data_IF_488668760456
#
_entry.id   IF_488668760456
#
_cell.length_a   1.000
_cell.length_b   1.000
_cell.length_c   1.000
_cell.angle_alpha   90.00
_cell.angle_beta   90.00
_cell.angle_gamma   90.00
#
_symmetry.space_group_name_H-M   'P 1'
#
loop_
_entity.id
_entity.type
_entity.pdbx_description
1 polymer ?
#
# COMPACT_ATOMS: atom_id res chain seq x y z
N UNK A 1 23.65 13.03 15.44
CA UNK A 1 23.99 13.29 13.16
C UNK A 1 23.18 13.66 12.14
N UNK A 2 23.19 14.72 11.59
CA UNK A 2 22.65 15.28 10.42
C UNK A 2 21.93 13.93 9.17
N UNK A 3 21.05 13.57 8.90
CA UNK A 3 20.69 12.84 7.97
C UNK A 3 20.93 13.60 6.39
N UNK A 4 21.69 13.56 5.86
CA UNK A 4 21.30 14.11 4.29
C UNK A 4 20.39 13.48 3.14
N UNK A 5 19.60 13.78 2.72
CA UNK A 5 18.15 13.47 1.84
C UNK A 5 18.89 12.75 0.60
N UNK A 6 18.91 11.60 -0.09
CA UNK A 6 19.07 10.91 -0.94
C UNK A 6 18.05 11.30 -2.38
N UNK A 7 18.50 11.89 -3.63
CA UNK A 7 17.92 11.65 -4.35
C UNK A 7 17.39 10.47 -5.34
N UNK A 8 18.51 9.41 -5.08
CA UNK A 8 18.46 8.21 -5.42
C UNK A 8 17.24 7.33 -4.68
N UNK A 9 16.78 7.68 -3.70
CA UNK A 9 16.16 6.75 -2.76
C UNK A 9 14.76 7.64 -2.75
N UNK A 10 14.95 8.74 -3.08
CA UNK A 10 13.21 9.83 -3.43
C UNK A 10 13.14 10.06 -1.48
N UNK A 11 13.94 10.64 -1.59
CA UNK A 11 14.00 10.92 -0.27
C UNK A 11 13.18 12.35 0.58
N UNK A 12 12.56 12.52 1.32
CA UNK A 12 11.69 13.85 1.25
C UNK A 12 11.25 13.52 2.99
N UNK A 13 12.23 13.92 4.13
CA UNK A 13 11.78 13.59 5.73
C UNK A 13 10.39 14.46 5.95
N UNK A 14 9.71 13.85 6.69
CA UNK A 14 8.96 14.67 7.05
C UNK A 14 9.38 15.53 8.44
N UNK A 15 8.89 16.72 8.33
CA UNK A 15 8.97 17.66 9.18
C UNK A 15 8.05 18.15 10.39
N UNK A 16 6.58 17.98 9.93
CA UNK A 16 5.65 18.41 10.50
C UNK A 16 5.19 17.12 11.85
N UNK A 17 5.51 17.58 12.82
CA UNK A 17 5.07 16.26 13.67
C UNK A 17 3.68 15.97 14.07
N UNK A 18 2.91 17.03 14.14
CA UNK A 18 1.41 16.63 13.87
C UNK A 18 0.86 16.17 12.54
N UNK A 19 1.54 16.21 11.72
CA UNK A 19 1.29 15.04 10.35
C UNK A 19 1.26 13.21 10.38
N UNK A 20 2.77 13.27 11.46
CA UNK A 20 3.28 12.45 11.28
C UNK A 20 2.41 11.65 12.45
N UNK A 21 1.81 12.36 13.45
CA UNK A 21 0.61 11.88 14.74
C UNK A 21 -0.01 11.27 13.75
N UNK A 22 -1.07 12.09 12.86
CA UNK A 22 -2.60 11.99 12.22
C UNK A 22 -2.01 10.52 10.83
N UNK A 23 -0.71 10.39 11.02
CA UNK A 23 -0.72 9.31 9.89
C UNK A 23 -0.88 7.96 10.85
N UNK A 24 0.21 8.45 12.40
CA UNK A 24 0.49 6.78 13.08
C UNK A 24 -0.86 6.83 13.43
N UNK A 25 -2.34 7.98 13.38
CA UNK A 25 -3.49 7.46 14.12
C UNK A 25 -4.79 7.03 13.38
N UNK A 26 -4.39 6.84 11.97
CA UNK A 26 -4.51 6.78 10.94
C UNK A 26 -4.63 4.91 10.47
N UNK A 27 -3.59 4.58 11.47
CA UNK A 27 -4.28 2.64 11.33
C UNK A 27 -5.09 2.68 12.63
N UNK A 28 -5.79 1.86 11.82
CA UNK A 28 -7.02 1.39 12.56
C UNK A 28 -7.00 -0.34 13.04
N UNK A 29 -6.99 -0.09 14.88
CA UNK A 29 -6.35 -1.50 15.44
C UNK A 29 -8.06 -2.82 15.27
N UNK A 30 -9.03 -2.15 15.12
CA UNK A 30 -9.91 -2.57 15.01
C UNK A 30 -10.60 -3.63 13.35
N UNK A 31 -9.50 -3.63 11.95
CA UNK A 31 -9.01 -3.77 11.27
C UNK A 31 -8.25 -5.08 11.20
N UNK A 32 -7.74 -5.43 12.58
CA UNK A 32 -6.79 -6.93 12.90
C UNK A 32 -7.16 -7.13 14.27
N UNK A 33 -8.44 -7.45 14.26
CA UNK A 33 -9.79 -8.10 15.29
C UNK A 33 -10.07 -9.09 14.03
N UNK A 34 -10.70 -8.43 13.31
CA UNK A 34 -12.55 -9.33 12.99
C UNK A 34 -11.49 -10.30 11.88
N UNK A 35 -10.05 -10.52 11.48
CA UNK A 35 -9.84 -11.99 10.66
C UNK A 35 -9.01 -13.59 11.03
N UNK A 36 -9.44 -13.38 12.73
CA UNK A 36 -8.76 -14.55 13.56
C UNK A 36 -10.11 -14.70 13.24
N UNK A 37 -11.06 -15.67 12.89
CA UNK A 37 -12.43 -16.20 12.80
C UNK A 37 -12.24 -17.74 13.07
N UNK A 38 -11.59 -18.15 14.08
CA UNK A 38 -12.17 -19.62 14.50
C UNK A 38 -11.82 -19.23 16.23
N UNK A 39 -12.55 -19.08 16.69
CA UNK A 39 -12.93 -18.85 18.79
C UNK A 39 -12.79 -20.55 18.58
N UNK A 40 -11.74 -21.30 18.87
CA UNK A 40 -11.62 -22.24 19.63
C UNK A 40 -12.29 -21.98 21.55
N UNK A 41 -13.06 -22.22 21.49
CA UNK A 41 -13.57 -22.13 22.96
C UNK A 41 -12.69 -22.86 23.76
N UNK A 42 -12.19 -22.28 24.58
CA UNK A 42 -11.42 -22.79 25.47
C UNK A 42 -10.24 -22.43 25.97
N UNK A 43 -9.98 -21.02 27.26
CA UNK A 43 -9.32 -20.25 28.00
C UNK A 43 -9.39 -18.84 28.18
N UNK A 44 -10.22 -18.53 28.83
CA UNK A 44 -10.41 -17.15 29.48
C UNK A 44 -8.99 -16.18 30.45
N UNK A 45 -8.12 -15.75 29.02
CA UNK A 45 -7.17 -14.65 29.52
C UNK A 45 -6.97 -13.89 28.37
N UNK A 46 -7.83 -12.85 28.27
CA UNK A 46 -7.94 -11.99 27.09
C UNK A 46 -6.39 -11.10 27.05
N UNK A 47 -5.39 -12.10 26.20
CA UNK A 47 -4.15 -11.40 25.50
C UNK A 47 -4.73 -10.31 24.75
N UNK A 48 -4.74 -9.02 24.59
CA UNK A 48 -5.26 -8.14 23.30
C UNK A 48 -3.67 -8.53 22.46
N UNK A 49 -4.27 -9.49 21.95
CA UNK A 49 -3.65 -9.42 20.46
C UNK A 49 -3.02 -7.88 19.83
N UNK A 50 -1.95 -8.00 19.77
CA UNK A 50 -1.24 -6.11 19.41
C UNK A 50 -1.10 -6.32 17.81
N UNK A 51 -2.09 -5.72 17.55
CA UNK A 51 -1.52 -5.55 15.70
C UNK A 51 -0.30 -5.19 15.31
N UNK A 52 -0.23 -6.16 14.67
CA UNK A 52 1.44 -6.39 13.93
C UNK A 52 1.71 -4.96 13.07
N UNK A 53 2.64 -4.43 13.13
CA UNK A 53 2.88 -3.39 11.81
C UNK A 53 4.16 -3.49 11.14
N UNK A 54 4.21 -2.97 10.21
CA UNK A 54 5.64 -2.76 9.27
C UNK A 54 5.23 -1.60 8.87
N UNK A 55 6.69 -0.50 9.42
CA UNK A 55 7.19 0.71 8.86
C UNK A 55 8.04 0.58 7.78
N UNK A 56 7.54 1.02 6.35
CA UNK A 56 8.39 1.28 5.22
C UNK A 56 9.06 2.39 5.25
N UNK A 57 10.52 2.48 5.51
CA UNK A 57 11.66 3.67 5.42
C UNK A 57 10.90 4.47 6.32
N UNK A 58 11.67 3.77 7.72
CA UNK A 58 11.63 4.75 8.76
C UNK A 58 12.65 6.28 8.61
N UNK A 59 13.55 6.25 7.68
CA UNK A 59 14.05 7.35 7.75
C UNK A 59 14.61 8.18 9.09
N UNK A 60 14.77 9.48 8.94
CA UNK A 60 14.69 9.96 10.95
C UNK A 60 13.69 9.45 12.02
N UNK A 61 12.82 8.79 11.83
CA UNK A 61 11.94 8.18 12.35
C UNK A 61 10.83 9.36 13.09
N UNK A 62 10.58 10.44 11.96
CA UNK A 62 9.71 11.08 12.46
C UNK A 62 8.05 10.19 12.72
N UNK A 63 7.84 9.48 11.85
CA UNK A 63 6.38 8.39 12.01
C UNK A 63 7.26 7.29 12.81
N UNK A 64 7.97 6.93 13.11
CA UNK A 64 8.61 5.73 14.01
C UNK A 64 8.25 6.00 15.49
N UNK A 65 8.38 7.25 15.59
CA UNK A 65 8.38 8.08 17.45
C UNK A 65 7.02 7.86 17.81
N UNK A 66 6.07 8.25 16.82
CA UNK A 66 4.46 7.92 17.40
C UNK A 66 4.31 6.30 17.36
N UNK A 67 5.06 5.91 16.37
CA UNK A 67 4.11 4.38 16.68
C UNK A 67 4.76 3.74 17.48
N UNK A 68 5.96 4.04 18.07
CA UNK A 68 6.76 3.50 18.97
C UNK A 68 6.02 3.65 20.45
N UNK A 69 4.89 4.88 20.62
CA UNK A 69 4.11 5.31 21.66
C UNK A 69 3.01 4.17 21.70
N UNK A 70 2.48 3.54 20.52
CA UNK A 70 1.61 2.97 20.91
C UNK A 70 1.49 1.58 21.53
N UNK A 71 0.38 1.08 22.59
CA UNK A 71 0.51 -0.06 23.21
C UNK A 71 -0.66 -1.32 22.68
N UNK A 72 -1.19 -0.64 21.62
CA UNK A 72 -1.86 -1.60 20.72
C UNK A 72 -1.30 -1.92 19.66
N UNK A 73 0.13 -1.79 19.36
CA UNK A 73 0.52 -2.66 18.03
C UNK A 73 1.97 -3.00 19.00
N UNK A 74 2.46 -4.03 17.78
CA UNK A 74 3.97 -4.24 17.93
C UNK A 74 4.31 -4.39 16.33
N UNK A 75 5.42 -2.30 16.72
CA UNK A 75 5.81 -2.60 15.28
C UNK A 75 7.07 -3.24 15.04
N UNK A 76 7.20 -2.86 13.55
CA UNK A 76 8.58 -3.68 13.03
C UNK A 76 8.91 -2.36 12.13
N UNK A 77 10.27 -2.12 11.85
CA UNK A 77 10.77 -1.40 11.05
C UNK A 77 11.65 -1.98 9.62
N UNK A 78 11.27 -1.72 8.74
CA UNK A 78 12.43 -1.84 7.15
C UNK A 78 12.95 -0.43 7.09
N UNK A 79 14.50 -0.35 6.71
CA UNK A 79 15.30 0.69 5.91
C UNK A 79 16.15 0.05 5.13
N UNK A 80 16.54 0.48 3.81
CA UNK A 80 17.67 0.51 3.25
C UNK A 80 19.00 1.72 3.35
N UNK A 81 18.67 2.70 4.21
CA UNK A 81 19.55 3.68 3.80
C UNK A 81 20.26 3.71 5.62
N UNK A 82 22.01 3.23 5.27
CA UNK A 82 22.81 3.40 6.26
C UNK A 82 22.76 4.55 7.09
N UNK A 83 22.71 5.69 6.62
CA UNK A 83 22.58 7.19 7.37
C UNK A 83 21.57 7.03 8.02
N UNK A 84 20.10 6.61 7.45
CA UNK A 84 19.24 6.94 8.57
C UNK A 84 18.85 5.66 9.25
N UNK A 85 19.77 4.30 9.47
CA UNK A 85 19.87 3.32 9.98
C UNK A 85 20.89 3.86 11.32
N UNK A 86 21.88 4.40 11.18
CA UNK A 86 23.10 4.87 12.18
C UNK A 86 22.14 6.22 12.86
N UNK A 87 21.31 7.02 12.44
CA UNK A 87 20.60 7.81 13.09
C UNK A 87 19.80 7.77 14.05
N UNK A 88 18.87 6.49 13.69
CA UNK A 88 17.96 5.63 14.29
C UNK A 88 18.34 5.51 15.41
N UNK A 89 19.94 4.30 15.27
CA UNK A 89 20.63 4.24 16.52
C UNK A 89 20.64 4.79 17.43
N UNK A 90 21.13 6.26 17.17
CA UNK A 90 21.41 7.09 18.28
C UNK A 90 20.47 7.77 18.76
N UNK A 91 19.53 8.21 17.95
CA UNK A 91 18.27 9.19 18.63
C UNK A 91 17.46 7.91 18.67
N UNK A 92 16.94 6.92 18.46
CA UNK A 92 15.58 5.94 18.72
C UNK A 92 16.00 4.92 18.99
N UNK A 93 16.87 4.31 20.10
CA UNK A 93 17.30 2.55 19.96
C UNK A 93 15.94 1.80 20.59
N UNK A 94 14.85 2.12 20.39
CA UNK A 94 13.83 1.23 20.82
C UNK A 94 13.37 0.35 19.49
N UNK A 95 13.72 0.95 18.27
CA UNK A 95 13.40 0.31 17.55
C UNK A 95 14.20 -0.69 17.24
N UNK A 96 15.64 -0.50 17.16
CA UNK A 96 16.74 -1.27 16.57
C UNK A 96 16.61 -2.95 17.12
N UNK A 97 16.04 -3.20 17.97
CA UNK A 97 15.67 -4.58 18.19
C UNK A 97 14.92 -5.12 16.74
N UNK A 98 14.34 -4.56 16.41
CA UNK A 98 13.11 -4.75 15.31
C UNK A 98 13.26 -4.03 14.05
N UNK A 99 14.22 -3.53 13.98
CA UNK A 99 14.51 -3.12 12.54
C UNK A 99 15.13 -3.44 11.47
N UNK A 100 14.40 -4.00 10.48
CA UNK A 100 15.10 -5.29 9.17
C UNK A 100 16.43 -3.68 8.21
N UNK A 101 17.46 -3.95 8.22
CA UNK A 101 18.49 -3.15 7.53
C UNK A 101 18.21 -3.85 5.93
N UNK A 102 17.37 -3.34 5.43
CA UNK A 102 17.05 -4.62 3.95
C UNK A 102 16.15 -2.99 3.06
N UNK A 103 15.88 -4.02 1.77
CA UNK A 103 15.16 -3.14 0.82
C UNK A 103 13.97 -4.05 1.31
N UNK A 104 13.28 -3.12 1.08
CA UNK A 104 11.63 -3.66 1.24
C UNK A 104 11.36 -4.31 0.23
N UNK A 105 11.72 -3.74 -1.35
CA UNK A 105 11.08 -4.78 -2.07
C UNK A 105 11.64 -6.15 -2.72
N UNK A 106 13.16 -6.23 -2.15
CA UNK A 106 13.47 -7.50 -2.53
C UNK A 106 13.36 -8.25 -0.82
N UNK A 107 13.05 -7.83 -0.01
CA UNK A 107 12.49 -8.85 1.25
C UNK A 107 11.38 -9.60 1.47
N UNK A 108 11.37 -10.99 1.72
CA UNK A 108 10.50 -12.00 2.08
C UNK A 108 10.01 -11.15 3.62
N UNK A 109 8.61 -11.25 3.44
CA UNK A 109 7.57 -10.20 4.09
C UNK A 109 7.37 -11.43 5.52
N UNK A 110 7.56 -12.76 5.14
CA UNK A 110 6.80 -13.74 5.72
C UNK A 110 7.94 -14.10 6.65
N UNK A 111 9.21 -13.79 6.26
CA UNK A 111 10.08 -13.92 7.10
C UNK A 111 10.06 -12.81 8.36
N UNK A 112 9.71 -11.92 8.33
CA UNK A 112 9.20 -10.44 8.77
C UNK A 112 8.08 -10.89 10.08
N UNK A 113 7.18 -11.54 9.74
CA UNK A 113 5.87 -11.42 9.74
C UNK A 113 5.61 -13.28 9.98
N UNK A 114 6.43 -14.39 10.06
CA UNK A 114 5.81 -15.93 9.70
C UNK A 114 4.34 -16.05 10.34
N UNK A 115 4.35 -15.48 11.18
CA UNK A 115 2.66 -16.08 11.78
C UNK A 115 1.73 -14.89 12.18
N UNK A 116 0.96 -14.62 10.75
CA UNK A 116 -0.15 -14.09 10.88
C UNK A 116 0.04 -12.81 9.61
N UNK A 117 -1.15 -12.19 10.00
CA UNK A 117 -1.36 -10.53 9.88
C UNK A 117 -0.67 -9.58 10.27
N UNK A 118 -0.14 -8.57 9.39
CA UNK A 118 0.69 -7.45 9.43
C UNK A 118 0.09 -6.28 8.45
N UNK A 119 0.21 -5.24 9.15
CA UNK A 119 -0.93 -3.95 8.63
C UNK A 119 0.86 -3.06 7.96
N UNK A 120 0.96 -2.57 6.80
CA UNK A 120 1.78 -1.49 6.74
C UNK A 120 2.04 -0.19 6.31
N UNK A 121 2.77 0.67 7.16
CA UNK A 121 2.56 2.07 6.76
C UNK A 121 3.80 3.04 6.59
N UNK A 122 3.79 4.25 5.99
CA UNK A 122 5.00 5.04 5.49
C UNK A 122 4.92 6.00 4.79
N UNK A 123 5.79 6.67 5.36
CA UNK A 123 5.95 7.61 3.96
C UNK A 123 6.90 7.44 3.08
N UNK A 124 5.99 6.85 1.94
CA UNK A 124 6.15 6.29 0.83
C UNK A 124 7.48 6.81 0.26
N UNK A 125 8.65 6.39 -0.04
CA UNK A 125 9.29 7.33 -1.07
C UNK A 125 8.74 7.04 -2.62
N UNK A 126 8.71 8.55 -2.85
CA UNK A 126 8.03 8.67 -4.91
C UNK A 126 8.36 7.51 -5.60
N UNK A 127 9.75 7.14 -5.86
CA UNK A 127 10.12 6.78 -7.09
C UNK A 127 9.68 5.54 -6.92
N UNK A 128 9.19 4.78 -5.85
CA UNK A 128 8.85 3.55 -5.57
C UNK A 128 7.51 2.91 -5.22
N UNK A 129 7.07 4.30 -5.19
CA UNK A 129 5.19 4.33 -4.13
C UNK A 129 4.62 2.89 -5.00
N UNK A 130 4.51 2.90 -6.34
CA UNK A 130 3.73 2.20 -6.93
C UNK A 130 4.36 0.55 -7.16
N UNK A 131 5.56 0.49 -6.85
CA UNK A 131 6.19 -0.98 -6.90
C UNK A 131 5.61 -1.49 -5.35
N UNK A 132 5.83 -0.78 -4.20
CA UNK A 132 5.59 -0.76 -2.62
C UNK A 132 4.05 -1.60 -2.75
N UNK A 133 2.96 -0.94 -3.71
CA UNK A 133 1.65 -1.16 -3.97
C UNK A 133 1.58 -2.63 -4.47
N UNK A 134 2.25 -3.02 -5.69
CA UNK A 134 2.49 -3.92 -6.28
C UNK A 134 3.08 -5.02 -5.19
N UNK A 135 4.12 -5.12 -4.39
CA UNK A 135 4.57 -6.03 -3.76
C UNK A 135 3.10 -6.15 -2.25
N UNK A 136 2.95 -4.99 -2.32
CA UNK A 136 1.57 -5.28 -1.13
C UNK A 136 0.53 -6.57 -1.64
N UNK A 137 0.39 -6.07 -2.87
CA UNK A 137 -0.74 -7.21 -3.46
C UNK A 137 -0.42 -8.72 -3.63
N UNK A 138 0.59 -8.92 -3.88
CA UNK A 138 1.83 -9.80 -3.33
C UNK A 138 1.43 -10.89 -2.40
N UNK A 139 1.25 -9.80 -1.45
CA UNK A 139 1.39 -10.32 0.36
C UNK A 139 -0.33 -9.89 0.60
N UNK A 140 -1.30 -9.91 -0.22
CA UNK A 140 -2.18 -9.68 0.07
C UNK A 140 -3.30 -9.98 1.56
N UNK A 141 -3.24 -11.20 1.34
CA UNK A 141 -3.85 -12.38 2.29
C UNK A 141 -3.02 -12.32 3.72
N UNK A 142 -2.19 -11.57 3.79
CA UNK A 142 -1.44 -11.30 5.19
C UNK A 142 -1.48 -9.76 5.37
N UNK A 143 -1.77 -8.83 4.34
CA UNK A 143 -1.50 -7.32 4.77
C UNK A 143 -3.51 -6.51 4.41
N UNK A 144 -3.80 -6.93 5.91
CA UNK A 144 -5.47 -6.17 5.88
C UNK A 144 -5.32 -4.85 5.58
N UNK A 145 -4.22 -3.74 6.67
CA UNK A 145 -4.24 -2.38 6.12
C UNK A 145 -2.79 -2.07 5.68
N UNK A 146 -3.68 -1.02 4.96
CA UNK A 146 -2.02 0.32 4.53
C UNK A 146 -2.38 1.72 5.12
N UNK A 147 -1.53 1.85 5.40
CA UNK A 147 -1.51 3.63 5.32
C UNK A 147 -0.50 4.25 4.65
N UNK A 148 -0.74 4.71 3.82
CA UNK A 148 0.39 5.27 2.90
C UNK A 148 0.14 6.96 2.68
N UNK A 149 1.42 7.39 2.76
CA UNK A 149 1.84 8.73 2.66
C UNK A 149 2.81 8.80 1.18
N UNK A 150 2.13 9.47 -0.02
CA UNK A 150 2.79 9.44 -1.26
C UNK A 150 2.60 10.50 -2.08
N UNK A 151 2.70 11.05 -3.64
CA UNK A 151 2.99 11.89 -4.46
C UNK A 151 0.94 11.82 -4.08
N UNK A 152 0.58 13.31 -4.13
CA UNK A 152 -0.77 13.42 -4.40
C UNK A 152 -1.93 12.85 -5.44
N UNK A 153 -1.37 12.79 -6.96
CA UNK A 153 -1.52 12.43 -7.90
C UNK A 153 -1.36 10.86 -8.10
N UNK A 154 -0.68 10.37 -7.52
CA UNK A 154 -0.57 8.94 -7.32
C UNK A 154 -2.22 8.69 -6.51
N UNK A 155 -1.91 9.22 -5.42
CA UNK A 155 -3.28 8.58 -4.51
C UNK A 155 -4.26 9.26 -4.38
N UNK A 156 -4.35 9.92 -5.54
CA UNK A 156 -5.79 10.81 -6.17
C UNK A 156 -6.31 9.24 -7.42
N UNK A 157 -5.17 8.73 -8.03
CA UNK A 157 -4.79 7.61 -8.43
C UNK A 157 -5.59 6.65 -8.45
N UNK A 158 -5.22 6.03 -7.30
CA UNK A 158 -5.23 5.07 -6.71
C UNK A 158 -7.09 5.06 -5.79
N UNK A 159 -7.44 5.90 -5.71
CA UNK A 159 -8.43 6.24 -4.98
C UNK A 159 -10.22 6.46 -6.15
N UNK A 160 -9.39 6.51 -7.46
CA UNK A 160 -10.26 7.01 -9.12
C UNK A 160 -10.90 5.20 -9.11
N UNK A 161 -11.96 6.14 -9.37
CA UNK A 161 -13.16 5.18 -10.19
C UNK A 161 -13.24 4.92 -11.31
N UNK A 162 -14.03 4.43 -11.98
CA UNK A 162 -13.87 4.21 -13.57
C UNK A 162 -14.95 5.46 -13.83
N UNK A 163 -14.55 5.56 -15.53
CA UNK A 163 -14.81 7.12 -15.59
C UNK A 163 -13.69 7.96 -16.05
N UNK A 164 -13.20 8.06 -14.86
CA UNK A 164 -11.99 8.91 -14.22
C UNK A 164 -11.00 8.77 -15.54
N UNK A 165 -9.93 9.82 -15.92
CA UNK A 165 -8.71 9.58 -16.63
C UNK A 165 -7.40 9.47 -15.50
N UNK A 166 -7.39 9.98 -14.32
CA UNK A 166 -6.74 9.17 -14.07
C UNK A 166 -6.35 7.71 -13.02
N UNK A 167 -8.16 6.61 -13.24
CA UNK A 167 -8.17 5.32 -13.20
C UNK A 167 -7.15 4.48 -13.91
N UNK A 168 -6.66 3.88 -13.81
CA UNK A 168 -4.99 2.79 -14.14
C UNK A 168 -5.38 1.25 -13.47
N UNK A 169 -4.41 0.83 -14.14
CA UNK A 169 -3.73 -0.56 -13.86
C UNK A 169 -3.73 -0.61 -11.94
N UNK A 170 -3.19 0.15 -11.57
CA UNK A 170 -3.01 0.18 -9.71
C UNK A 170 -4.38 0.31 -9.35
N UNK A 171 -5.26 1.21 -9.40
CA UNK A 171 -6.59 1.36 -9.28
C UNK A 171 -7.34 0.49 -9.22
N UNK A 172 -7.17 -0.46 -10.47
CA UNK A 172 -8.37 -1.88 -10.51
C UNK A 172 -7.93 -2.64 -9.34
N UNK A 173 -6.10 -3.36 -9.53
CA UNK A 173 -5.76 -3.96 -9.22
C UNK A 173 -5.52 -4.29 -7.65
N UNK A 174 -5.93 -2.97 -7.04
CA UNK A 174 -5.53 -2.52 -5.26
C UNK A 174 -7.51 -2.53 -5.22
N UNK A 175 -8.33 -1.99 -5.66
CA UNK A 175 -9.56 -1.80 -5.60
C UNK A 175 -10.17 -3.66 -5.61
N UNK A 176 -9.55 -4.31 -6.47
CA UNK A 176 -10.41 -5.80 -6.32
C UNK A 176 -10.02 -6.50 -4.63
N UNK A 177 -9.30 -5.87 -4.52
CA UNK A 177 -9.04 -6.76 -2.72
C UNK A 177 -9.07 -5.36 -1.97
N UNK A 178 -9.05 -4.03 -2.06
CA UNK A 178 -8.91 -3.48 -0.62
C UNK A 178 -10.07 -1.59 -1.02
N UNK A 179 -10.83 -1.24 0.04
CA UNK A 179 -11.92 -0.38 -0.19
C UNK A 179 -10.19 1.17 0.34
N UNK A 180 -10.44 1.80 -0.85
CA UNK A 180 -9.66 2.63 -0.42
C UNK A 180 -9.84 4.28 -0.51
N UNK A 181 -9.28 4.71 0.74
CA UNK A 181 -9.94 6.08 1.05
C UNK A 181 -8.50 7.35 1.07
N UNK A 182 -9.09 8.28 0.46
CA UNK A 182 -8.32 9.37 0.69
C UNK A 182 -8.39 10.03 1.81
N UNK A 183 -7.16 10.48 2.84
CA UNK A 183 -7.37 11.44 4.27
C UNK A 183 -7.56 12.12 3.97
N UNK A 184 -5.99 12.79 3.39
CA UNK A 184 -6.05 14.37 3.42
C UNK A 184 -4.81 14.24 2.85
N UNK A 185 -4.32 15.89 2.22
CA UNK A 185 -3.29 16.24 1.56
C UNK A 185 -2.39 16.99 2.67
N UNK A 186 -1.22 16.61 2.09
CA UNK A 186 0.02 17.24 2.66
C UNK A 186 0.70 18.22 1.55
N UNK A 187 0.61 19.30 2.41
CA UNK A 187 2.31 20.81 1.41
C UNK A 187 3.14 20.35 1.52
N UNK A 188 3.75 20.65 0.54
CA UNK A 188 5.22 20.80 0.35
C UNK A 188 6.44 21.14 1.72
N UNK A 189 5.92 22.46 2.04
CA UNK A 189 6.96 23.18 3.29
C UNK A 189 6.98 22.08 4.64
N UNK A 190 6.12 20.63 4.51
CA UNK A 190 6.04 20.22 5.57
C UNK A 190 7.60 19.27 5.70
N UNK A 191 7.93 18.80 4.33
CA UNK A 191 8.72 17.84 4.19
C UNK A 191 10.39 18.86 4.56
N UNK A 192 11.53 17.92 4.82
CA UNK A 192 12.89 18.15 4.23
C UNK A 192 13.74 17.27 3.60
N UNK A 193 13.93 18.02 2.34
CA UNK A 193 13.77 18.95 1.78
C UNK A 193 12.46 18.83 0.59
N UNK A 194 11.64 20.43 0.40
CA UNK A 194 10.56 19.54 0.05
C UNK A 194 10.25 19.62 -1.28
N UNK A 195 9.33 18.63 -1.43
CA UNK A 195 9.41 17.87 -2.73
C UNK A 195 8.53 19.04 -3.72
N UNK A 196 8.54 18.70 -4.81
CA UNK A 196 8.18 20.07 -5.73
C UNK A 196 6.53 19.91 -6.33
N UNK A 197 5.90 18.67 -5.15
CA UNK A 197 4.60 18.20 -5.51
C UNK A 197 3.57 17.93 -3.83
N UNK A 198 2.30 18.32 -3.87
CA UNK A 198 1.84 18.19 -2.63
C UNK A 198 1.80 16.67 -2.67
N UNK A 199 1.95 16.25 -1.76
CA UNK A 199 1.48 14.41 -0.66
C UNK A 199 0.57 14.57 -0.34
N UNK A 200 -0.08 13.18 -0.51
CA UNK A 200 -1.38 12.53 0.24
C UNK A 200 -1.26 11.56 0.88
N UNK A 201 -2.02 11.35 2.03
CA UNK A 201 -2.24 10.25 2.86
C UNK A 201 -3.53 9.21 2.52
N UNK A 202 -3.53 8.22 1.98
CA UNK A 202 -4.59 7.32 1.76
C UNK A 202 -4.30 6.09 3.07
N UNK A 203 -5.39 5.39 3.25
CA UNK A 203 -5.73 4.39 3.80
C UNK A 203 -6.07 3.12 2.83
N UNK A 204 -5.95 1.94 2.95
CA UNK A 204 -6.45 0.68 2.62
C UNK A 204 -6.79 -0.29 2.98
N UNK A 205 -8.33 -0.30 3.31
CA UNK A 205 -8.52 -1.66 3.95
C UNK A 205 -8.98 -2.78 2.99
N UNK A 206 -8.61 -4.12 3.26
CA UNK A 206 -9.16 -5.28 3.07
C UNK A 206 -10.37 -5.54 2.96
N UNK A 207 -11.20 -5.27 1.78
CA UNK A 207 -12.69 -5.82 1.38
C UNK A 207 -12.84 -7.16 2.07
N UNK A 208 -13.95 -7.78 1.76
CA UNK A 208 -14.78 -8.73 2.17
C UNK A 208 -14.49 -9.93 0.82
N UNK A 209 -13.96 -9.54 -0.09
CA UNK A 209 -13.05 -10.53 -1.32
C UNK A 209 -12.15 -11.25 -0.81
N UNK A 210 -12.75 -12.98 -0.82
CA UNK A 210 -11.84 -14.15 -0.44
C UNK A 210 -11.60 -13.95 -1.54
N UNK A 211 -12.05 -13.97 -2.87
CA UNK A 211 -11.53 -14.46 -4.66
C UNK A 211 -11.83 -13.70 -5.49
N UNK A 212 -11.51 -13.73 -6.66
CA UNK A 212 -11.94 -13.07 -8.10
C UNK A 212 -13.03 -13.50 -8.30
N UNK A 213 -13.48 -15.37 -8.30
CA UNK A 213 -14.01 -15.75 -8.92
C UNK A 213 -13.28 -16.24 -11.07
N UNK A 214 -12.24 -15.75 -10.78
CA UNK A 214 -11.67 -16.04 -12.39
C UNK A 214 -10.20 -16.10 -11.76
N UNK A 215 -9.29 -16.46 -12.39
CA UNK A 215 -7.63 -16.82 -12.30
C UNK A 215 -7.53 -15.30 -12.52
N UNK A 216 -6.57 -14.96 -10.95
CA UNK A 216 -6.28 -14.12 -11.09
C UNK A 216 -4.90 -13.01 -11.45
N UNK A 217 -4.18 -14.42 -12.14
CA UNK A 217 -2.91 -14.03 -13.23
C UNK A 217 -3.54 -13.39 -14.49
N UNK A 218 -4.36 -13.99 -14.75
CA UNK A 218 -5.01 -13.90 -15.96
C UNK A 218 -5.80 -12.50 -15.97
N UNK A 219 -6.31 -11.98 -14.84
CA UNK A 219 -7.31 -10.62 -14.55
C UNK A 219 -5.95 -9.83 -14.52
N UNK A 220 -5.09 -10.01 -13.61
CA UNK A 220 -3.54 -9.27 -14.07
C UNK A 220 -3.18 -8.80 -15.09
N UNK A 221 -2.91 -9.81 -16.02
CA UNK A 221 -2.80 -10.00 -17.32
C UNK A 221 -3.58 -8.98 -18.28
N UNK A 222 -5.00 -9.35 -17.96
CA UNK A 222 -6.27 -8.89 -18.66
C UNK A 222 -5.92 -6.93 -18.64
N UNK A 223 -5.79 -6.95 -17.09
CA UNK A 223 -5.95 -5.38 -16.96
C UNK A 223 -4.72 -4.75 -17.52
N UNK A 224 -3.51 -5.07 -17.34
CA UNK A 224 -2.18 -4.60 -17.76
C UNK A 224 -2.52 -4.65 -19.26
N UNK A 225 -2.58 -5.58 -19.81
CA UNK A 225 -2.78 -5.36 -21.49
C UNK A 225 -3.49 -4.53 -22.64
N UNK A 226 -4.89 -4.17 -21.18
CA UNK A 226 -5.99 -3.09 -21.62
C UNK A 226 -5.39 -2.16 -21.78
N UNK A 227 -4.99 -1.35 -20.34
CA UNK A 227 -4.40 -0.47 -19.97
C UNK A 227 -3.14 0.08 -20.63
N UNK A 228 -2.32 -1.01 -21.33
CA UNK A 228 -1.26 -0.35 -22.19
C UNK A 228 -1.19 -0.20 -23.29
N UNK A 229 -2.52 -0.05 -24.04
CA UNK A 229 -2.95 0.74 -25.06
C UNK A 229 -4.32 1.33 -24.58
N UNK A 230 -3.89 2.30 -23.31
CA UNK A 230 -5.17 3.21 -23.06
C UNK A 230 -6.31 3.77 -24.11
N UNK A 231 -5.96 4.07 -25.12
CA UNK A 231 -6.45 5.25 -26.19
C UNK A 231 -7.23 4.35 -26.71
N UNK A 232 -7.40 2.81 -26.97
CA UNK A 232 -7.53 2.08 -27.85
C UNK A 232 -9.13 1.56 -27.31
N UNK A 233 -9.87 0.94 -27.96
CA UNK A 233 -11.15 0.37 -27.64
C UNK A 233 -10.15 -1.12 -27.60
N UNK A 234 -11.06 -1.98 -26.19
CA UNK A 234 -10.63 -3.27 -25.20
C UNK A 234 -10.72 -4.15 -26.58
N UNK A 235 -11.55 -4.13 -27.64
CA UNK A 235 -11.57 -5.19 -29.01
C UNK A 235 -10.05 -4.74 -29.56
N UNK A 236 -9.05 -3.97 -29.49
CA UNK A 236 -8.01 -3.47 -30.15
C UNK A 236 -7.13 -4.08 -29.07
N UNK A 237 -7.14 -3.59 -27.88
CA UNK A 237 -5.92 -3.58 -26.78
C UNK A 237 -6.00 -5.26 -26.52
N UNK A 238 -7.30 -5.65 -26.42
CA UNK A 238 -6.61 -7.23 -25.62
C UNK A 238 -6.97 -7.98 -26.60
N UNK A 239 -6.96 -7.74 -27.75
CA UNK A 239 -6.12 -8.47 -29.19
C UNK A 239 -5.45 -10.08 -28.81
N UNK A 240 -4.25 -9.50 -28.15
CA UNK A 240 -3.19 -10.71 -27.97
C UNK A 240 -3.52 -11.34 -26.90
N UNK A 241 -4.62 -11.35 -26.12
CA UNK A 241 -5.31 -12.46 -25.10
C UNK A 241 -6.64 -13.15 -25.91
N UNK A 242 -7.29 -12.56 -26.57
CA UNK A 242 -8.53 -12.96 -27.20
C UNK A 242 -8.54 -12.25 -28.11
N UNK A 243 -10.08 -12.91 -29.47
CA UNK A 243 -10.44 -12.66 -30.46
C UNK A 243 -11.93 -12.17 -30.35
N UNK A 244 -12.32 -12.73 -29.16
CA UNK A 244 -13.66 -12.86 -29.25
C UNK A 244 -13.97 -12.37 -28.32
N UNK A 245 -14.39 -10.81 -27.64
CA UNK A 245 -14.56 -10.27 -26.77
C UNK A 245 -16.23 -10.20 -26.24
N UNK A 246 -16.87 -10.18 -25.70
CA UNK A 246 -18.29 -10.09 -25.47
C UNK A 246 -18.72 -8.33 -25.82
N UNK A 247 -19.34 -8.11 -26.69
CA UNK A 247 -20.01 -7.02 -27.56
C UNK A 247 -20.07 -5.79 -26.52
N UNK A 248 -20.37 -5.92 -25.29
CA UNK A 248 -21.32 -4.86 -24.06
C UNK A 248 -19.47 -4.14 -23.86
N UNK A 249 -18.31 -5.12 -23.71
CA UNK A 249 -16.90 -4.64 -23.87
C UNK A 249 -15.93 -4.13 -24.72
N UNK A 250 -16.50 -4.67 -25.62
CA UNK A 250 -15.52 -4.57 -27.20
C UNK A 250 -14.99 -3.28 -27.65
N UNK A 251 -16.19 -2.24 -27.99
CA UNK A 251 -16.48 -0.83 -27.73
C UNK A 251 -15.74 -0.26 -26.68
N UNK A 252 -15.57 -0.25 -25.62
CA UNK A 252 -14.86 0.36 -24.53
C UNK A 252 -13.70 0.62 -24.08
N UNK A 253 -13.18 1.50 -23.65
CA UNK A 253 -11.94 2.00 -23.41
C UNK A 253 -11.88 1.19 -21.83
N UNK A 254 -10.22 0.86 -21.51
CA UNK A 254 -10.36 0.14 -19.83
C UNK A 254 -10.37 1.50 -19.20
N UNK A 255 -10.88 2.27 -19.09
CA UNK A 255 -10.77 3.43 -18.03
C UNK A 255 -13.02 3.10 -17.43
N UNK A 256 -12.74 2.91 -18.51
CA UNK A 256 -14.72 2.82 -18.43
C UNK A 256 -15.32 1.72 -18.01
N UNK A 257 -14.40 0.19 -17.37
CA UNK A 257 -14.32 -0.31 -16.53
C UNK A 257 -14.25 -0.82 -15.03
N UNK A 258 -15.74 -0.85 -14.64
CA UNK A 258 -14.92 -1.12 -13.08
C UNK A 258 -14.29 -2.33 -13.22
N UNK A 259 -13.97 -2.58 -11.41
CA UNK A 259 -13.38 -4.01 -10.97
C UNK A 259 -14.05 -4.70 -11.39
N UNK A 260 -15.45 -4.83 -11.32
CA UNK A 260 -16.99 -5.91 -11.33
C UNK A 260 -16.91 -6.15 -13.12
N UNK A 261 -16.58 -5.39 -13.88
CA UNK A 261 -16.37 -5.60 -15.50
C UNK A 261 -14.87 -6.32 -15.64
N UNK A 262 -14.04 -5.69 -15.42
CA UNK A 262 -12.59 -6.64 -15.77
C UNK A 262 -12.36 -8.00 -14.96
N UNK A 263 -13.34 -8.20 -13.67
CA UNK A 263 -13.57 -10.00 -13.44
C UNK A 263 -14.22 -10.61 -14.54
N UNK A 264 -15.67 -9.88 -14.85
CA UNK A 264 -16.26 -10.85 -15.87
C UNK A 264 -15.80 -10.86 -17.25
N UNK A 265 -15.10 -9.82 -17.54
CA UNK A 265 -14.26 -9.60 -18.93
C UNK A 265 -13.59 -10.78 -18.87
N UNK A 266 -12.29 -11.22 -17.47
CA UNK A 266 -11.39 -12.02 -17.25
C UNK A 266 -12.21 -13.69 -17.65
N UNK A 267 -13.25 -13.53 -17.20
CA UNK A 267 -14.23 -14.91 -17.01
C UNK A 267 -14.12 -15.16 -18.46
N UNK A 268 -14.42 -14.37 -19.21
CA UNK A 268 -14.91 -14.84 -21.05
C UNK A 268 -13.59 -14.76 -21.69
N UNK A 269 -12.73 -14.60 -21.21
CA UNK A 269 -11.28 -14.66 -22.11
C UNK A 269 -10.62 -16.54 -21.55
#
# INVERSE_FOLDING_TARGET
>A
MKVKPKKSLGQHFLANDGIARRIADALDPSTALGMTGVMSSEQSESRHLKMQVLEVGCGTGALTRHLLQRSDILLKGIEIDGESIAYLRENLPAIMPRLYEADFLKSDLRKIFPDGDFCVIGNFPYNISSQIFFKILDYRESVPQVVGMLQKEVAERLASGPGNKSYGILSVLLQAWYDIEYLFTVGENEFIPPPKVKSAVIRLRRNGRSELGCDADLFKKVVKTAFGQRRKTLRNSLRPLSDNLPERYAGLRPEQLSVEDFISLTKSI
#
